data_IF_979311765292
#
_entry.id   IF_979311765292
#
_cell.length_a   1.000
_cell.length_b   1.000
_cell.length_c   1.000
_cell.angle_alpha   90.00
_cell.angle_beta   90.00
_cell.angle_gamma   90.00
#
_symmetry.space_group_name_H-M   'P 1'
#
loop_
_entity.id
_entity.type
_entity.pdbx_description
1 polymer ?
#
# COMPACT_ATOMS: atom_id res chain seq x y z
N UNK A 1 -2.93 28.70 -14.18
CA UNK A 1 -3.57 28.05 -15.07
C UNK A 1 -3.86 27.06 -15.08
N UNK A 2 -4.90 26.12 -14.31
CA UNK A 2 -4.60 24.61 -14.04
C UNK A 2 -4.71 23.75 -15.70
N UNK A 3 -3.94 23.56 -15.67
CA UNK A 3 -3.52 22.24 -16.40
C UNK A 3 -4.53 20.62 -15.93
N UNK A 4 -5.77 20.57 -16.57
CA UNK A 4 -6.59 19.48 -16.54
C UNK A 4 -5.90 18.62 -17.32
N UNK A 5 -4.92 17.85 -17.49
CA UNK A 5 -4.75 16.45 -17.66
C UNK A 5 -5.43 15.60 -18.34
N UNK A 6 -6.45 15.49 -18.89
CA UNK A 6 -7.17 15.50 -20.27
C UNK A 6 -6.86 13.47 -20.30
N UNK A 7 -7.23 12.59 -19.37
CA UNK A 7 -7.17 10.99 -19.33
C UNK A 7 -8.05 10.96 -20.96
N UNK A 8 -6.75 10.65 -22.08
CA UNK A 8 -7.37 10.32 -23.28
C UNK A 8 -8.33 9.09 -23.14
N UNK A 9 -9.53 8.96 -22.70
CA UNK A 9 -10.62 7.92 -22.77
C UNK A 9 -9.88 6.84 -24.45
N UNK A 10 -9.82 5.50 -23.84
CA UNK A 10 -9.87 4.76 -25.02
C UNK A 10 -10.56 4.81 -26.16
N UNK A 11 -10.05 4.60 -27.04
CA UNK A 11 -11.08 4.96 -28.36
C UNK A 11 -11.71 3.43 -28.36
N UNK A 12 -13.04 3.70 -29.08
CA UNK A 12 -14.00 1.98 -28.77
C UNK A 12 -13.41 1.00 -29.80
N UNK A 13 -12.49 -0.08 -29.67
CA UNK A 13 -12.08 -0.94 -30.76
C UNK A 13 -13.12 -1.40 -31.60
N UNK A 14 -12.49 -1.52 -32.99
CA UNK A 14 -13.44 -2.01 -33.94
C UNK A 14 -12.84 -3.36 -33.92
N UNK A 15 -13.75 -4.01 -34.32
CA UNK A 15 -13.93 -5.80 -33.73
C UNK A 15 -12.65 -6.47 -34.85
N UNK A 16 -12.17 -7.14 -34.64
CA UNK A 16 -11.50 -8.39 -35.97
C UNK A 16 -11.80 -9.33 -35.33
N UNK A 17 -11.79 -10.13 -36.41
CA UNK A 17 -12.28 -11.18 -36.55
C UNK A 17 -12.28 -12.80 -36.01
N UNK A 18 -12.59 -13.53 -35.15
CA UNK A 18 -12.69 -14.95 -34.35
C UNK A 18 -11.23 -15.45 -33.63
N UNK A 19 -11.21 -15.88 -32.48
CA UNK A 19 -12.14 -16.76 -32.16
C UNK A 19 -12.30 -17.27 -30.44
N UNK A 20 -13.58 -17.50 -30.22
CA UNK A 20 -13.85 -18.14 -29.16
C UNK A 20 -15.35 -18.24 -28.19
N UNK A 21 -16.09 -18.10 -29.54
CA UNK A 21 -17.86 -18.39 -29.23
C UNK A 21 -18.02 -19.87 -29.35
N UNK A 22 -17.47 -20.21 -27.75
CA UNK A 22 -18.49 -21.95 -27.65
C UNK A 22 -18.81 -22.03 -26.63
N UNK A 23 -19.80 -21.06 -26.29
CA UNK A 23 -21.64 -20.96 -25.31
C UNK A 23 -21.98 -19.80 -25.70
N UNK A 24 -23.25 -20.00 -25.91
CA UNK A 24 -24.54 -18.67 -26.15
C UNK A 24 -24.18 -18.25 -24.89
N UNK A 25 -23.69 -17.25 -24.29
CA UNK A 25 -24.12 -16.98 -23.30
C UNK A 25 -25.56 -15.67 -23.50
N UNK A 26 -26.51 -16.18 -22.99
CA UNK A 26 -27.46 -15.45 -23.02
C UNK A 26 -27.01 -13.92 -23.05
N UNK A 27 -27.01 -13.12 -23.57
CA UNK A 27 -26.56 -12.02 -22.96
C UNK A 27 -27.40 -10.91 -22.18
N UNK A 28 -27.10 -10.41 -21.40
CA UNK A 28 -28.26 -9.64 -20.55
C UNK A 28 -28.61 -8.31 -21.35
N UNK A 29 -29.87 -7.64 -21.61
CA UNK A 29 -30.28 -6.71 -21.73
C UNK A 29 -29.72 -5.46 -21.15
N UNK A 30 -29.17 -4.59 -22.23
CA UNK A 30 -27.99 -3.02 -21.67
C UNK A 30 -28.64 -3.20 -20.04
N UNK A 31 -30.06 -2.30 -19.89
CA UNK A 31 -30.10 -1.69 -18.75
C UNK A 31 -29.92 -3.03 -17.80
N UNK A 32 -30.00 -3.89 -17.72
CA UNK A 32 -29.83 -5.43 -16.62
C UNK A 32 -28.41 -5.45 -16.43
N UNK A 33 -27.89 -5.43 -17.19
CA UNK A 33 -26.19 -5.23 -17.47
C UNK A 33 -25.42 -4.48 -16.96
N UNK A 34 -25.77 -2.99 -16.88
CA UNK A 34 -25.62 -1.91 -16.26
C UNK A 34 -25.93 -1.89 -15.01
N UNK A 35 -27.31 -2.06 -14.49
CA UNK A 35 -27.55 -2.73 -12.81
C UNK A 35 -26.80 -3.50 -12.11
N UNK A 36 -26.62 -4.91 -13.02
CA UNK A 36 -25.70 -5.78 -12.57
C UNK A 36 -24.39 -5.53 -12.70
N UNK A 37 -23.86 -4.73 -13.07
CA UNK A 37 -22.36 -4.31 -12.80
C UNK A 37 -21.79 -3.05 -12.03
N UNK A 38 -23.21 -2.34 -11.55
CA UNK A 38 -23.28 -1.34 -10.11
C UNK A 38 -23.27 -2.44 -9.00
N UNK A 39 -23.95 -3.28 -9.35
CA UNK A 39 -24.36 -4.21 -7.99
C UNK A 39 -23.04 -4.93 -7.59
N UNK A 40 -22.33 -5.51 -8.74
CA UNK A 40 -21.22 -6.25 -8.54
C UNK A 40 -19.98 -5.06 -8.21
N UNK A 41 -19.88 -3.66 -8.44
CA UNK A 41 -18.96 -2.83 -8.05
C UNK A 41 -19.15 -2.60 -5.99
N UNK A 42 -20.69 -2.44 -5.77
CA UNK A 42 -20.61 -2.21 -4.52
C UNK A 42 -20.43 -3.57 -3.34
N UNK A 43 -20.35 -5.04 -4.10
CA UNK A 43 -19.55 -5.97 -3.45
C UNK A 43 -18.79 -6.16 -3.86
N UNK A 44 -17.51 -5.94 -4.12
CA UNK A 44 -16.45 -6.56 -4.84
C UNK A 44 -15.10 -5.88 -5.02
N UNK A 45 -15.65 -4.29 -5.12
CA UNK A 45 -14.42 -3.20 -5.50
C UNK A 45 -14.65 -2.37 -4.17
N UNK A 46 -13.04 -2.18 -3.46
CA UNK A 46 -13.39 -0.73 -2.29
C UNK A 46 -13.82 0.42 -2.64
N UNK A 47 -14.14 1.38 -1.36
CA UNK A 47 -14.75 2.63 -2.17
C UNK A 47 -14.11 3.49 -3.19
N UNK A 48 -12.91 3.24 -3.63
CA UNK A 48 -11.78 3.97 -3.99
C UNK A 48 -12.17 4.07 -5.58
N UNK A 49 -12.13 2.33 -5.80
CA UNK A 49 -11.64 1.90 -7.00
C UNK A 49 -13.62 1.56 -7.38
N UNK A 50 -14.64 1.71 -6.79
CA UNK A 50 -15.59 2.05 -6.68
C UNK A 50 -16.26 3.28 -7.64
N UNK A 51 -15.59 4.17 -6.86
CA UNK A 51 -16.06 5.74 -7.21
C UNK A 51 -15.38 6.13 -8.77
N UNK A 52 -13.81 5.50 -8.96
CA UNK A 52 -13.98 5.31 -10.72
C UNK A 52 -14.63 4.27 -11.38
N UNK A 53 -14.78 3.30 -11.16
CA UNK A 53 -15.76 2.25 -12.15
C UNK A 53 -16.89 3.06 -12.35
N UNK A 54 -17.97 3.09 -10.90
CA UNK A 54 -19.18 3.57 -11.28
C UNK A 54 -18.63 4.67 -12.22
N UNK A 55 -18.08 5.79 -12.13
CA UNK A 55 -17.70 7.05 -12.80
C UNK A 55 -17.69 6.49 -14.63
N UNK A 56 -17.21 5.88 -14.42
CA UNK A 56 -16.38 5.03 -16.01
C UNK A 56 -17.43 4.27 -16.85
N UNK A 57 -18.40 3.39 -15.63
CA UNK A 57 -19.65 2.80 -16.24
C UNK A 57 -20.50 3.91 -17.20
N UNK A 58 -20.87 4.68 -15.89
CA UNK A 58 -22.09 5.53 -16.22
C UNK A 58 -21.48 6.38 -17.58
N UNK A 59 -20.34 6.98 -17.75
CA UNK A 59 -20.14 7.68 -18.79
C UNK A 59 -20.15 6.88 -20.54
N UNK A 60 -19.78 5.31 -20.14
CA UNK A 60 -19.75 4.23 -21.20
C UNK A 60 -20.93 4.19 -21.64
N UNK A 61 -21.56 3.70 -20.82
CA UNK A 61 -23.18 3.85 -20.90
C UNK A 61 -23.98 5.09 -21.72
N UNK A 62 -23.52 6.18 -21.17
CA UNK A 62 -24.02 7.21 -21.85
C UNK A 62 -23.85 7.65 -22.86
N UNK A 63 -22.68 7.35 -23.36
CA UNK A 63 -21.53 7.42 -24.73
C UNK A 63 -22.29 6.48 -26.13
N UNK A 64 -22.76 5.20 -25.35
CA UNK A 64 -23.82 4.06 -26.14
C UNK A 64 -24.54 3.94 -26.29
N UNK A 65 -25.69 4.88 -25.62
CA UNK A 65 -26.91 4.88 -25.34
C UNK A 65 -27.58 5.07 -26.72
N UNK A 66 -27.03 5.26 -27.77
CA UNK A 66 -27.94 6.03 -29.28
C UNK A 66 -26.96 5.22 -30.39
N UNK A 67 -26.00 4.17 -29.83
CA UNK A 67 -25.77 3.07 -30.89
C UNK A 67 -27.11 1.86 -31.32
N UNK A 68 -27.30 2.30 -33.12
CA UNK A 68 -28.05 1.09 -33.52
C UNK A 68 -27.38 0.27 -33.82
N UNK A 69 -26.14 -0.46 -34.65
CA UNK A 69 -25.46 -0.72 -35.11
C UNK A 69 -25.48 -2.29 -34.09
N UNK A 70 -26.35 -3.15 -34.97
CA UNK A 70 -26.21 -4.60 -33.86
C UNK A 70 -25.34 -5.36 -33.12
N UNK A 71 -24.05 -5.20 -34.21
CA UNK A 71 -22.61 -5.98 -33.91
C UNK A 71 -21.79 -4.86 -33.10
N UNK A 72 -22.20 -4.10 -32.75
CA UNK A 72 -21.36 -3.09 -32.08
C UNK A 72 -21.81 -3.23 -30.87
N UNK A 73 -23.71 -3.16 -30.81
CA UNK A 73 -24.36 -3.39 -29.21
C UNK A 73 -23.88 -4.90 -28.72
N UNK A 74 -23.84 -5.81 -29.64
CA UNK A 74 -23.78 -7.50 -29.39
C UNK A 74 -22.01 -7.85 -28.97
N UNK A 75 -21.02 -6.83 -29.15
CA UNK A 75 -20.11 -6.63 -28.94
C UNK A 75 -19.43 -6.02 -27.50
N UNK A 76 -20.30 -4.90 -27.43
CA UNK A 76 -20.20 -4.02 -26.22
C UNK A 76 -20.76 -4.95 -25.09
N UNK A 77 -22.01 -5.28 -25.13
CA UNK A 77 -22.43 -6.14 -24.22
C UNK A 77 -22.15 -7.37 -23.85
N UNK A 78 -21.06 -7.98 -24.67
CA UNK A 78 -20.40 -9.48 -24.37
C UNK A 78 -18.85 -8.90 -23.28
N UNK A 79 -18.26 -7.99 -24.33
CA UNK A 79 -17.49 -7.01 -22.92
C UNK A 79 -17.57 -7.33 -21.50
N UNK A 80 -19.02 -6.50 -21.40
CA UNK A 80 -19.68 -6.22 -20.29
C UNK A 80 -19.97 -7.21 -19.32
N UNK A 81 -20.36 -8.04 -19.90
CA UNK A 81 -20.89 -9.29 -19.40
C UNK A 81 -19.74 -10.47 -18.98
N UNK A 82 -18.87 -10.10 -19.53
CA UNK A 82 -17.45 -10.74 -19.20
C UNK A 82 -16.44 -10.22 -17.90
N UNK A 83 -16.97 -8.92 -18.04
CA UNK A 83 -16.18 -7.77 -17.35
C UNK A 83 -17.18 -8.22 -15.88
N UNK A 84 -18.26 -7.81 -15.45
CA UNK A 84 -19.23 -8.62 -14.39
C UNK A 84 -18.88 -9.96 -14.14
N UNK A 85 -18.81 -11.09 -15.05
CA UNK A 85 -18.57 -12.23 -14.46
C UNK A 85 -16.74 -12.29 -13.56
N UNK A 86 -15.76 -11.95 -14.19
CA UNK A 86 -14.63 -11.60 -13.74
C UNK A 86 -14.68 -10.84 -12.27
N UNK A 87 -15.76 -9.66 -12.11
CA UNK A 87 -15.38 -9.24 -11.16
C UNK A 87 -16.32 -10.51 -9.92
N UNK A 88 -17.21 -10.78 -10.47
CA UNK A 88 -18.28 -11.30 -9.26
C UNK A 88 -17.54 -12.73 -9.03
N UNK A 89 -16.31 -13.70 -9.79
CA UNK A 89 -15.69 -14.73 -9.89
C UNK A 89 -14.20 -14.66 -9.38
N UNK A 90 -13.99 -13.39 -8.45
CA UNK A 90 -12.53 -13.15 -8.61
C UNK A 90 -11.75 -13.43 -9.40
N UNK A 91 -11.65 -13.96 -10.45
CA UNK A 91 -10.77 -14.13 -11.52
C UNK A 91 -9.75 -13.23 -12.35
N UNK A 92 -9.91 -11.71 -12.02
CA UNK A 92 -9.53 -10.93 -12.52
C UNK A 92 -7.54 -10.53 -11.99
N UNK A 93 -7.85 -11.29 -10.63
CA UNK A 93 -6.47 -10.97 -9.26
C UNK A 93 -5.54 -12.37 -10.01
N UNK A 94 -4.27 -11.23 -10.44
CA UNK A 94 -3.18 -12.07 -10.67
C UNK A 94 -3.44 -12.57 -12.56
N UNK A 95 -4.72 -11.91 -13.21
CA UNK A 95 -4.59 -12.16 -14.67
C UNK A 95 -3.52 -11.10 -15.31
N UNK A 96 -3.01 -11.65 -16.35
CA UNK A 96 -1.74 -10.71 -17.28
C UNK A 96 -2.68 -10.16 -18.53
N UNK A 97 -2.37 -9.22 -18.69
CA UNK A 97 -2.83 -8.28 -19.48
C UNK A 97 -2.54 -9.14 -21.14
N UNK A 98 -3.72 -8.94 -21.41
CA UNK A 98 -3.90 -10.09 -23.27
C UNK A 98 -2.96 -9.15 -23.80
N UNK A 99 -2.22 -10.06 -24.58
CA UNK A 99 -0.78 -9.68 -25.66
C UNK A 99 -1.93 -8.56 -27.07
N UNK A 100 -3.18 -9.40 -27.37
CA UNK A 100 -3.77 -8.45 -28.74
C UNK A 100 -4.53 -7.57 -27.70
N UNK A 101 -4.27 -7.14 -26.57
CA UNK A 101 -5.10 -5.84 -26.25
C UNK A 101 -3.62 -4.59 -26.00
N UNK A 102 -2.41 -5.26 -25.83
CA UNK A 102 -1.72 -4.54 -25.71
C UNK A 102 -1.18 -3.76 -27.21
N UNK A 103 -1.22 -4.93 -28.48
CA UNK A 103 -1.06 -4.76 -30.24
C UNK A 103 -2.14 -3.54 -30.33
N UNK A 104 -3.41 -3.40 -29.69
CA UNK A 104 -4.41 -2.63 -30.04
C UNK A 104 -4.26 -1.22 -29.50
N UNK A 105 -3.28 -0.42 -28.07
CA UNK A 105 -3.13 0.86 -27.77
C UNK A 105 -2.02 1.20 -28.88
N UNK A 106 -2.54 2.65 -28.31
CA UNK A 106 -1.50 3.92 -29.30
C UNK A 106 -0.26 4.06 -28.51
N UNK A 107 0.76 3.98 -29.26
CA UNK A 107 2.23 4.61 -28.63
C UNK A 107 1.85 5.27 -27.19
N UNK A 108 1.03 6.51 -27.10
CA UNK A 108 0.89 6.68 -26.38
C UNK A 108 0.00 6.04 -24.64
N UNK A 109 -0.39 5.25 -25.23
CA UNK A 109 -1.38 4.34 -24.43
C UNK A 109 -0.71 3.52 -23.66
N UNK A 110 0.62 2.77 -24.36
CA UNK A 110 1.71 2.41 -23.86
C UNK A 110 2.51 2.82 -22.97
N UNK A 111 3.29 4.36 -23.37
CA UNK A 111 3.88 5.11 -22.73
C UNK A 111 3.23 5.05 -21.55
N UNK A 112 1.86 5.45 -21.12
CA UNK A 112 1.14 5.83 -20.00
C UNK A 112 1.11 4.87 -19.11
N UNK A 113 0.29 3.27 -19.45
CA UNK A 113 0.55 2.41 -18.97
C UNK A 113 1.93 1.44 -18.22
N UNK A 114 3.03 1.90 -19.59
CA UNK A 114 4.76 1.83 -18.34
C UNK A 114 4.80 2.54 -17.80
N UNK A 115 4.39 3.98 -17.63
CA UNK A 115 4.63 4.97 -16.45
C UNK A 115 3.86 3.83 -15.35
N UNK A 116 2.62 3.57 -15.43
CA UNK A 116 2.01 3.23 -14.61
C UNK A 116 2.48 2.31 -13.52
N UNK A 117 2.75 1.13 -14.87
CA UNK A 117 3.58 -0.18 -14.19
C UNK A 117 5.06 0.05 -13.76
N UNK A 118 5.90 1.27 -13.89
CA UNK A 118 6.54 1.74 -13.22
C UNK A 118 6.40 2.44 -12.08
N UNK A 119 5.47 3.18 -11.83
CA UNK A 119 4.89 3.62 -10.74
C UNK A 119 4.26 2.92 -9.51
N UNK A 120 4.36 1.58 -10.34
CA UNK A 120 3.99 0.34 -9.03
C UNK A 120 5.10 -0.36 -8.55
N UNK A 121 5.67 -0.74 -9.64
CA UNK A 121 7.38 -1.43 -9.44
C UNK A 121 8.08 -0.54 -8.83
N UNK A 122 8.41 1.01 -8.75
CA UNK A 122 8.77 1.80 -8.20
C UNK A 122 7.98 2.16 -6.55
N UNK A 123 7.06 1.60 -6.29
CA UNK A 123 6.23 1.10 -4.96
C UNK A 123 6.98 0.71 -3.85
N UNK A 124 7.99 -0.67 -4.60
CA UNK A 124 8.70 -1.00 -3.90
C UNK A 124 9.93 0.03 -3.72
N UNK A 125 10.49 -0.22 -2.47
CA UNK A 125 11.85 0.56 -1.94
C UNK A 125 12.94 -0.48 -2.01
N UNK A 126 14.09 0.12 -2.69
CA UNK A 126 15.67 -0.81 -2.58
C UNK A 126 16.40 0.22 -1.95
N UNK A 127 17.08 -0.63 -0.89
CA UNK A 127 17.93 -0.44 -0.33
C UNK A 127 19.00 -1.01 0.25
N UNK A 128 20.63 -0.33 0.67
CA UNK A 128 21.50 -1.84 1.05
C UNK A 128 21.93 -1.20 2.70
N UNK A 129 22.22 -2.44 3.21
CA UNK A 129 22.29 -2.29 4.87
C UNK A 129 23.18 -1.86 5.12
N UNK A 130 23.79 -1.54 6.02
CA UNK A 130 25.29 -0.77 6.79
C UNK A 130 26.31 -2.19 6.27
N UNK A 131 25.83 -3.57 6.61
CA UNK A 131 26.73 -4.85 5.52
C UNK A 131 26.93 -4.64 4.66
N UNK A 132 26.18 -4.07 3.42
CA UNK A 132 26.19 -4.18 2.24
C UNK A 132 25.10 -5.23 1.67
N UNK A 133 23.77 -5.72 2.55
CA UNK A 133 23.04 -7.02 1.90
C UNK A 133 22.12 -6.30 1.64
N UNK A 134 20.91 -6.54 0.31
CA UNK A 134 19.93 -5.66 -0.21
C UNK A 134 18.94 -6.26 0.61
N UNK A 135 18.09 -5.22 0.78
CA UNK A 135 16.75 -4.58 1.44
C UNK A 135 16.14 -4.33 0.44
N UNK A 136 15.10 -5.33 0.62
CA UNK A 136 13.39 -4.78 -0.30
C UNK A 136 12.28 -4.22 0.20
N UNK A 137 11.82 -3.52 0.37
CA UNK A 137 11.10 -2.06 1.15
C UNK A 137 10.01 -2.62 0.33
N UNK A 138 8.70 -3.57 0.97
CA UNK A 138 7.11 -3.29 0.60
C UNK A 138 6.39 -2.90 1.47
N UNK A 139 6.18 -2.02 0.48
CA UNK A 139 4.82 -1.06 0.59
C UNK A 139 3.56 -1.72 1.07
N UNK A 140 2.58 -1.31 1.99
CA UNK A 140 1.29 -2.24 2.60
C UNK A 140 0.07 -1.08 2.43
N UNK A 141 -0.49 -0.81 1.68
CA UNK A 141 -1.64 -0.13 1.23
C UNK A 141 -3.09 -0.86 1.57
N UNK A 142 -3.42 -2.25 1.54
CA UNK A 142 -4.25 -2.94 1.26
C UNK A 142 -4.86 -3.66 2.81
N UNK A 143 -4.28 -3.12 3.83
CA UNK A 143 -4.48 -3.72 4.81
C UNK A 143 -4.23 -4.64 5.55
N UNK A 144 -3.87 -5.41 6.43
CA UNK A 144 -3.34 -6.38 7.23
C UNK A 144 -3.75 -8.25 6.15
N UNK A 145 -4.93 -8.04 5.83
CA UNK A 145 -5.37 -9.14 4.86
C UNK A 145 -4.19 -9.36 3.38
N UNK A 146 -3.78 -8.26 2.99
CA UNK A 146 -3.00 -8.29 1.94
C UNK A 146 -1.32 -8.87 2.32
N UNK A 147 -1.16 -9.13 3.39
CA UNK A 147 0.19 -9.60 3.92
C UNK A 147 0.14 -11.33 4.42
N UNK A 148 1.18 -11.98 4.00
CA UNK A 148 0.74 -13.93 4.48
C UNK A 148 0.80 -13.52 6.30
N UNK A 149 -0.07 -14.35 6.55
CA UNK A 149 -0.78 -15.13 7.72
C UNK A 149 0.75 -15.13 8.78
N UNK A 150 1.73 -15.91 8.48
CA UNK A 150 2.60 -16.26 9.41
C UNK A 150 3.91 -15.00 9.93
N UNK A 151 4.11 -14.32 8.53
CA UNK A 151 4.64 -12.69 8.26
C UNK A 151 3.63 -11.79 9.93
N UNK A 152 2.42 -11.71 9.94
CA UNK A 152 2.02 -11.39 10.87
C UNK A 152 2.29 -11.87 11.94
N UNK A 153 1.77 -12.80 12.18
CA UNK A 153 2.22 -13.18 13.43
C UNK A 153 3.67 -13.38 13.72
N UNK A 154 5.12 -13.40 13.11
CA UNK A 154 5.92 -12.80 13.33
C UNK A 154 6.50 -11.05 14.43
N UNK A 155 5.69 -10.63 13.42
CA UNK A 155 5.93 -9.22 13.78
C UNK A 155 5.50 -9.01 14.90
N UNK A 156 3.97 -9.89 15.35
CA UNK A 156 3.31 -9.49 16.80
C UNK A 156 3.82 -10.07 17.75
N UNK A 157 4.54 -11.02 17.35
CA UNK A 157 5.45 -11.79 18.58
C UNK A 157 6.28 -10.59 18.58
N UNK A 158 7.08 -9.87 17.92
CA UNK A 158 8.52 -9.06 17.81
C UNK A 158 8.20 -8.06 18.67
N UNK A 159 6.73 -7.08 18.10
CA UNK A 159 6.23 -6.02 18.60
C UNK A 159 5.59 -5.80 20.32
N UNK A 160 5.21 -7.50 20.26
CA UNK A 160 4.88 -7.49 22.12
C UNK A 160 6.06 -7.99 23.34
N UNK A 161 7.14 -8.59 22.04
CA UNK A 161 8.28 -8.87 23.24
C UNK A 161 9.04 -7.33 23.60
N UNK A 162 8.95 -6.54 22.45
CA UNK A 162 9.21 -4.89 22.43
C UNK A 162 8.45 -4.69 23.48
N UNK A 163 7.28 -4.19 23.52
CA UNK A 163 6.09 -3.85 25.04
C UNK A 163 6.52 -4.84 26.06
N UNK A 164 6.71 -6.00 26.28
CA UNK A 164 7.34 -6.48 27.06
C UNK A 164 8.21 -6.34 28.21
N UNK A 165 9.60 -5.67 26.95
CA UNK A 165 10.93 -5.02 27.60
C UNK A 165 10.43 -4.41 27.90
N UNK A 166 9.46 -3.30 27.60
CA UNK A 166 8.92 -2.15 28.55
C UNK A 166 9.86 -0.69 28.68
N UNK A 167 10.59 -0.62 27.23
CA UNK A 167 11.70 0.20 27.11
C UNK A 167 11.49 1.50 26.04
N UNK A 168 10.80 1.07 25.14
CA UNK A 168 10.62 1.74 24.03
C UNK A 168 9.26 2.45 23.66
N UNK A 169 8.18 1.78 23.89
CA UNK A 169 7.03 2.03 23.80
C UNK A 169 6.10 2.05 24.95
N UNK A 170 5.02 3.02 25.18
CA UNK A 170 4.45 3.50 26.32
C UNK A 170 3.29 2.24 26.96
N UNK A 171 3.24 1.37 25.72
CA UNK A 171 1.87 0.41 26.18
C UNK A 171 2.92 -0.22 27.12
N UNK A 172 1.85 -1.09 28.36
CA UNK A 172 2.11 -1.92 29.23
C UNK A 172 1.79 -3.23 28.93
N UNK A 173 0.72 -3.43 28.25
CA UNK A 173 0.44 -4.79 27.94
C UNK A 173 0.12 -5.09 26.32
N UNK A 174 0.79 -6.17 25.87
CA UNK A 174 0.96 -6.19 24.42
C UNK A 174 -0.74 -6.61 24.02
N UNK A 175 -1.08 -5.96 22.25
CA UNK A 175 -2.12 -6.07 22.00
C UNK A 175 -2.57 -7.77 21.52
N UNK A 176 -3.76 -8.08 21.12
CA UNK A 176 -3.96 -9.44 20.65
C UNK A 176 -3.35 -8.94 19.25
N UNK A 177 -3.33 -10.39 18.43
CA UNK A 177 -2.91 -10.59 17.06
C UNK A 177 -3.60 -9.56 16.35
N UNK A 178 -5.31 -9.86 16.26
CA UNK A 178 -6.03 -9.18 15.12
C UNK A 178 -5.85 -7.77 15.81
N UNK A 179 -5.95 -7.21 17.08
CA UNK A 179 -5.38 -5.07 17.06
C UNK A 179 -4.69 -4.98 16.84
N UNK A 180 -3.54 -6.08 16.99
CA UNK A 180 -1.98 -5.48 16.07
C UNK A 180 -1.83 -5.60 14.89
N UNK A 181 -2.78 -6.09 14.26
CA UNK A 181 -2.67 -6.03 12.77
C UNK A 181 -3.24 -4.89 12.54
N UNK A 182 -4.55 -4.70 12.44
CA UNK A 182 -5.35 -3.46 12.49
C UNK A 182 -4.34 -2.26 12.85
N UNK A 183 -3.64 -2.52 14.13
CA UNK A 183 -3.11 -0.78 14.40
C UNK A 183 -1.96 -0.89 13.72
N UNK A 184 -0.88 -1.18 12.75
CA UNK A 184 0.04 -1.53 12.25
C UNK A 184 -0.20 -1.22 10.65
N UNK A 185 -1.23 -2.32 10.25
CA UNK A 185 -1.38 -2.48 9.10
C UNK A 185 -2.53 -1.72 8.37
N UNK A 186 -3.62 -1.10 9.66
CA UNK A 186 -4.83 -0.37 8.54
C UNK A 186 -5.22 1.10 8.16
N UNK A 187 -3.19 1.39 7.96
CA UNK A 187 -2.94 2.77 7.08
C UNK A 187 -2.14 2.74 5.92
N UNK A 188 -1.11 3.01 6.59
CA UNK A 188 0.27 2.50 4.94
C UNK A 188 1.02 1.95 6.42
N UNK A 189 1.82 0.90 5.68
CA UNK A 189 2.97 0.35 6.59
C UNK A 189 3.98 -0.06 5.49
N UNK A 190 5.20 -0.59 5.62
CA UNK A 190 6.61 -0.56 5.29
C UNK A 190 6.70 -2.08 6.06
N UNK A 191 7.32 -3.10 5.04
CA UNK A 191 8.15 -4.38 5.47
C UNK A 191 9.15 -4.08 4.98
N UNK A 192 10.13 -4.12 5.71
CA UNK A 192 11.68 -4.94 5.01
C UNK A 192 12.64 -5.92 4.92
N UNK A 193 12.66 -6.49 4.22
CA UNK A 193 12.49 -7.87 3.65
C UNK A 193 14.20 -8.04 3.13
N UNK A 194 15.12 -8.75 3.67
CA UNK A 194 16.42 -8.96 3.07
C UNK A 194 16.88 -9.94 1.76
N UNK A 195 17.26 -9.52 1.01
CA UNK A 195 17.46 -9.98 -0.42
C UNK A 195 17.15 -9.33 -1.53
N UNK A 196 17.11 -9.23 -2.51
CA UNK A 196 16.59 -8.55 -4.12
C UNK A 196 14.79 -9.15 -4.55
N UNK A 197 14.14 -8.14 -4.77
CA UNK A 197 13.08 -8.84 -5.26
C UNK A 197 12.82 -9.54 -6.06
N UNK A 198 13.29 -9.86 -7.07
CA UNK A 198 13.25 -10.72 -8.20
C UNK A 198 13.96 -11.84 -7.70
N UNK A 199 14.48 -12.10 -6.34
CA UNK A 199 15.16 -13.59 -6.16
C UNK A 199 13.82 -14.00 -4.77
N UNK A 200 13.31 -12.97 -4.41
CA UNK A 200 12.23 -13.38 -2.83
C UNK A 200 11.20 -13.76 -3.16
N UNK A 201 10.33 -12.94 -4.20
CA UNK A 201 8.84 -13.51 -5.15
C UNK A 201 7.98 -12.85 -4.48
N UNK A 202 8.36 -11.68 -3.47
CA UNK A 202 7.17 -11.04 -2.65
C UNK A 202 7.09 -11.42 -1.53
N UNK A 203 5.87 -10.64 -0.40
CA UNK A 203 5.69 -11.06 0.32
C UNK A 203 4.40 -12.49 -0.17
N UNK A 204 5.02 -13.62 0.05
CA UNK A 204 4.31 -14.99 -0.19
C UNK A 204 4.20 -16.02 1.42
N UNK A 205 3.62 -17.15 1.55
CA UNK A 205 3.81 -17.57 2.65
C UNK A 205 4.58 -19.00 2.76
N UNK A 206 5.17 -19.32 3.65
CA UNK A 206 6.31 -20.17 3.40
C UNK A 206 7.83 -20.22 3.43
N UNK A 207 7.86 -18.42 3.77
CA UNK A 207 9.12 -17.81 3.71
C UNK A 207 9.64 -18.12 5.25
N UNK A 208 11.57 -18.31 4.99
CA UNK A 208 12.18 -17.78 6.29
C UNK A 208 11.98 -17.02 7.00
N UNK A 209 10.65 -16.10 7.67
CA UNK A 209 10.63 -15.05 8.03
C UNK A 209 11.52 -14.44 9.30
N UNK A 210 11.63 -15.57 9.98
CA UNK A 210 13.13 -15.14 11.32
C UNK A 210 14.11 -14.73 10.86
N UNK A 211 14.51 -15.01 9.46
CA UNK A 211 15.80 -14.84 8.99
C UNK A 211 15.54 -13.55 8.07
N UNK A 212 14.39 -13.62 7.54
CA UNK A 212 14.19 -12.83 6.18
C UNK A 212 13.68 -11.36 6.23
N UNK A 213 12.86 -10.96 7.29
CA UNK A 213 12.07 -10.20 8.32
C UNK A 213 13.19 -9.30 9.08
N UNK A 214 13.29 -8.49 7.92
CA UNK A 214 14.02 -7.17 8.75
C UNK A 214 13.80 -6.42 10.29
N UNK A 215 12.25 -5.71 9.43
CA UNK A 215 11.43 -5.07 10.45
C UNK A 215 10.62 -4.37 9.84
N UNK A 216 9.35 -3.19 10.21
CA UNK A 216 8.66 -2.85 9.88
C UNK A 216 8.12 -1.13 10.28
N UNK A 217 7.36 -0.33 9.71
CA UNK A 217 7.13 0.62 10.06
C UNK A 217 5.85 1.02 9.86
N UNK A 218 4.80 1.66 10.34
CA UNK A 218 4.20 2.32 9.87
C UNK A 218 3.56 3.93 9.20
N UNK A 219 3.11 4.68 8.78
CA UNK A 219 2.61 5.86 8.41
C UNK A 219 1.09 6.10 8.74
N UNK A 220 0.76 7.11 9.29
CA UNK A 220 -0.63 7.20 9.91
C UNK A 220 -0.52 9.10 10.43
N UNK A 221 -2.14 9.45 9.68
CA UNK A 221 -2.17 10.59 11.06
C UNK A 221 -1.76 11.00 12.12
N UNK A 222 -1.18 12.05 12.62
CA UNK A 222 -0.88 12.39 14.08
C UNK A 222 -1.90 12.70 14.62
N UNK A 223 -2.98 13.30 13.92
CA UNK A 223 -3.81 14.15 14.20
C UNK A 223 -4.60 14.29 13.62
N UNK A 224 -6.23 14.04 14.02
CA UNK A 224 -7.59 13.83 12.98
C UNK A 224 -8.30 15.29 12.55
N UNK A 225 -8.48 15.37 11.05
CA UNK A 225 -9.26 16.32 10.51
C UNK A 225 -8.12 17.24 10.11
N UNK A 226 -8.32 18.45 10.66
CA UNK A 226 -7.28 19.82 10.29
C UNK A 226 -5.54 19.86 10.09
N UNK A 227 -5.44 18.53 11.55
CA UNK A 227 -3.83 18.45 11.64
C UNK A 227 -3.51 17.35 10.56
N UNK A 228 -3.95 16.56 9.77
CA UNK A 228 -3.87 15.49 9.29
C UNK A 228 -2.68 15.36 8.67
N UNK A 229 -2.55 16.44 8.00
CA UNK A 229 -1.39 16.71 7.13
C UNK A 229 0.13 16.33 7.80
N UNK A 230 0.17 16.64 8.96
CA UNK A 230 0.77 15.91 10.06
C UNK A 230 0.59 14.00 10.45
N UNK A 231 2.07 13.64 9.83
CA UNK A 231 2.48 12.10 10.50
C UNK A 231 3.03 11.51 11.37
N UNK A 232 2.66 10.52 12.24
CA UNK A 232 3.52 10.13 12.48
C UNK A 232 4.01 8.47 12.23
N UNK A 233 4.60 7.72 12.49
CA UNK A 233 5.15 6.76 12.25
C UNK A 233 6.29 5.99 13.49
N UNK A 234 5.73 4.37 13.53
CA UNK A 234 6.15 3.57 14.97
C UNK A 234 6.99 2.65 14.06
N UNK A 235 8.19 2.33 14.43
CA UNK A 235 8.97 1.04 13.46
C UNK A 235 9.43 0.35 14.55
N UNK A 236 10.05 -0.90 14.42
CA UNK A 236 10.15 -2.10 14.67
C UNK A 236 11.24 -2.40 13.82
N UNK A 237 12.07 -3.33 14.59
CA UNK A 237 13.42 -4.16 13.82
C UNK A 237 13.18 -5.51 14.86
N UNK A 238 13.13 -6.33 14.02
CA UNK A 238 13.59 -7.97 13.79
C UNK A 238 14.79 -8.12 14.32
N UNK A 239 15.42 -9.21 15.24
CA UNK A 239 16.43 -9.88 15.20
C UNK A 239 17.78 -10.27 14.26
N UNK A 240 16.93 -10.28 12.66
CA UNK A 240 17.44 -10.71 11.48
C UNK A 240 17.85 -8.83 11.32
N UNK A 241 17.73 -8.20 11.64
CA UNK A 241 18.33 -6.22 11.36
C UNK A 241 19.09 -6.30 12.08
N UNK A 242 20.25 -6.94 13.37
CA UNK A 242 20.73 -6.63 13.91
C UNK A 242 21.97 -6.60 13.35
N UNK A 243 23.21 -5.88 13.53
CA UNK A 243 24.22 -5.04 12.40
C UNK A 243 24.08 -4.88 11.51
N UNK A 244 23.06 -4.01 10.63
CA UNK A 244 22.76 -3.96 9.43
C UNK A 244 22.40 -2.70 9.10
N UNK A 245 22.16 -2.12 10.16
CA UNK A 245 21.93 -0.42 10.28
C UNK A 245 20.49 -0.24 9.30
N UNK A 246 19.37 -1.48 9.37
CA UNK A 246 18.23 -1.36 8.86
C UNK A 246 17.16 -0.46 9.33
N UNK A 247 17.40 0.20 10.60
CA UNK A 247 16.99 1.35 11.38
C UNK A 247 16.67 2.75 10.35
N UNK A 248 18.05 3.43 10.20
CA UNK A 248 18.44 4.21 9.16
C UNK A 248 17.46 3.78 7.65
N UNK A 249 17.85 2.53 6.77
CA UNK A 249 17.19 2.33 5.82
C UNK A 249 15.68 2.24 5.70
N UNK A 250 15.14 1.66 6.82
CA UNK A 250 13.53 2.28 6.99
C UNK A 250 13.42 3.82 7.21
N UNK A 251 14.45 4.59 7.96
CA UNK A 251 13.77 5.92 8.34
C UNK A 251 14.54 6.55 6.64
N UNK A 252 14.68 6.78 6.22
CA UNK A 252 15.41 7.30 5.09
C UNK A 252 14.27 6.64 3.67
N UNK A 253 13.96 5.40 3.83
CA UNK A 253 12.00 4.63 3.09
C UNK A 253 10.89 5.95 3.45
N UNK A 254 11.40 5.86 4.52
CA UNK A 254 10.00 6.40 5.70
C UNK A 254 9.76 8.17 4.82
N UNK A 255 11.13 8.90 4.93
CA UNK A 255 11.07 10.36 4.36
C UNK A 255 10.83 10.39 2.63
N UNK A 256 10.54 8.89 1.93
CA UNK A 256 10.25 8.96 0.97
C UNK A 256 9.14 9.27 0.66
N UNK A 257 8.46 7.85 1.28
CA UNK A 257 6.93 7.63 1.16
C UNK A 257 6.36 8.69 1.39
N UNK A 258 6.69 9.00 2.93
CA UNK A 258 5.61 9.97 3.94
C UNK A 258 5.14 11.28 3.26
N UNK A 259 5.85 11.97 2.04
CA UNK A 259 5.35 12.86 1.41
C UNK A 259 4.87 12.82 -0.26
N UNK A 260 5.01 10.83 -0.77
CA UNK A 260 4.07 10.62 -1.65
C UNK A 260 2.81 10.51 -1.10
N UNK A 261 2.40 10.12 0.12
CA UNK A 261 1.25 9.94 0.77
C UNK A 261 0.90 11.47 0.95
N UNK A 262 1.53 12.12 0.66
CA UNK A 262 0.76 13.57 1.04
C UNK A 262 0.72 14.14 1.93
N UNK A 263 1.37 13.64 3.18
CA UNK A 263 2.14 14.45 4.30
C UNK A 263 3.04 15.72 4.14
N UNK A 264 2.82 16.64 4.96
CA UNK A 264 3.85 17.80 5.04
C UNK A 264 4.69 17.94 5.95
N UNK A 265 4.43 17.16 7.30
CA UNK A 265 5.12 17.45 8.23
C UNK A 265 5.22 16.00 8.92
N UNK A 266 6.12 15.66 10.21
CA UNK A 266 6.62 14.76 10.66
C UNK A 266 6.40 14.74 12.32
N UNK A 267 6.14 14.19 12.89
CA UNK A 267 6.12 14.16 14.79
C UNK A 267 6.38 12.69 14.95
N UNK A 268 7.01 12.36 16.05
CA UNK A 268 7.01 11.38 16.59
C UNK A 268 7.24 12.14 18.02
N UNK A 269 5.79 11.80 18.59
CA UNK A 269 5.45 12.74 19.97
C UNK A 269 6.29 11.67 21.26
N UNK A 270 6.65 10.55 21.53
CA UNK A 270 7.25 9.78 22.65
C UNK A 270 8.16 9.28 22.44
N UNK A 271 9.44 9.77 21.81
CA UNK A 271 10.82 9.37 21.84
C UNK A 271 11.24 9.53 23.00
N UNK A 272 11.80 8.45 23.71
CA UNK A 272 12.55 8.11 25.08
C UNK A 272 13.71 9.15 24.67
N UNK A 273 14.43 9.83 25.71
CA UNK A 273 15.57 10.40 25.67
C UNK A 273 16.51 9.13 25.73
N UNK A 274 16.20 8.30 26.97
CA UNK A 274 17.67 6.48 27.16
C UNK A 274 17.35 5.88 25.86
N UNK A 275 16.19 6.06 24.97
CA UNK A 275 16.89 5.35 23.58
C UNK A 275 17.47 6.03 22.61
N UNK A 276 18.91 6.33 23.18
CA UNK A 276 20.02 6.65 22.41
C UNK A 276 20.09 6.34 20.69
N UNK A 277 19.82 5.09 20.46
CA UNK A 277 20.08 4.43 19.40
C UNK A 277 18.51 4.74 17.97
N UNK A 278 17.74 5.19 18.78
CA UNK A 278 16.35 5.67 18.17
C UNK A 278 16.96 7.35 17.90
N UNK A 279 17.21 7.92 18.72
CA UNK A 279 17.76 9.42 19.10
C UNK A 279 18.75 9.88 18.11
N UNK A 280 19.91 9.30 18.01
CA UNK A 280 20.62 9.26 16.70
C UNK A 280 20.24 9.22 15.61
N UNK A 281 19.21 7.91 15.14
CA UNK A 281 18.77 7.75 13.93
C UNK A 281 18.05 9.12 13.33
N UNK A 282 17.27 9.58 14.73
CA UNK A 282 16.63 10.93 13.48
C UNK A 282 17.50 11.75 13.47
N UNK A 283 18.42 12.42 14.28
CA UNK A 283 18.95 13.28 14.45
C UNK A 283 20.20 13.15 13.15
N UNK A 284 20.37 11.98 12.79
CA UNK A 284 20.70 11.86 11.57
C UNK A 284 20.27 11.85 10.01
N UNK A 285 19.02 11.55 10.74
CA UNK A 285 17.81 12.23 9.30
C UNK A 285 17.26 13.15 9.38
N UNK A 286 18.22 14.00 9.66
CA UNK A 286 17.56 15.87 10.09
C UNK A 286 16.26 16.06 10.78
N UNK A 287 15.73 15.02 11.64
CA UNK A 287 15.00 15.38 12.46
C UNK A 287 15.17 16.00 13.80
N UNK A 288 14.38 16.86 13.91
CA UNK A 288 14.89 17.97 15.27
C UNK A 288 13.98 17.52 16.48
N UNK A 289 14.70 17.94 17.87
CA UNK A 289 14.29 18.11 18.96
C UNK A 289 13.23 19.48 18.86
N UNK A 290 11.88 19.33 18.86
CA UNK A 290 10.86 20.42 19.33
C UNK A 290 10.04 20.29 20.36
N UNK A 291 10.51 19.68 21.20
CA UNK A 291 9.28 20.03 22.69
C UNK A 291 9.85 18.56 23.42
N UNK A 292 10.02 18.56 24.71
CA UNK A 292 10.52 17.80 25.76
C UNK A 292 9.36 17.62 27.18
N UNK A 293 9.08 16.24 27.26
CA UNK A 293 7.53 16.39 28.27
C UNK A 293 8.71 15.31 29.26
N UNK A 294 9.19 16.43 30.71
CA UNK A 294 9.78 15.58 31.57
C UNK A 294 9.17 14.59 32.31
N UNK A 295 9.92 13.98 32.61
CA UNK A 295 9.65 12.72 33.22
C UNK A 295 8.04 11.60 32.93
N UNK A 296 8.22 11.45 31.42
CA UNK A 296 7.00 11.14 31.16
C UNK A 296 6.79 9.54 30.83
N UNK A 297 7.37 9.02 31.60
CA UNK A 297 7.39 7.31 31.62
C UNK A 297 8.45 7.01 32.33
N UNK A 298 7.83 5.80 32.83
CA UNK A 298 8.41 4.74 33.78
C UNK A 298 8.82 3.52 32.75
N UNK A 299 10.36 2.95 32.72
CA UNK A 299 11.06 2.51 31.43
C UNK A 299 11.58 1.50 32.41
N UNK A 300 11.66 -0.06 31.73
CA UNK A 300 12.16 -1.39 32.34
C UNK A 300 13.66 -0.95 32.64
N UNK A 301 14.01 -0.26 31.71
CA UNK A 301 15.47 0.58 32.06
C UNK A 301 16.43 1.43 32.19
N UNK A 302 15.00 1.96 33.47
CA UNK A 302 15.33 2.62 34.23
C UNK A 302 14.96 2.92 35.75
N UNK A 303 15.60 3.05 36.52
CA UNK A 303 15.31 3.79 37.91
C UNK A 303 14.19 4.79 38.17
N UNK A 304 14.52 5.86 37.34
CA UNK A 304 14.16 6.96 37.91
C UNK A 304 12.86 7.43 36.12
N UNK A 305 12.30 8.51 36.53
CA UNK A 305 11.19 8.39 35.40
C UNK A 305 12.26 8.94 33.99
N UNK A 306 11.66 8.93 32.95
CA UNK A 306 12.45 9.12 31.70
C UNK A 306 11.87 10.10 30.89
N UNK A 307 12.84 10.88 30.56
CA UNK A 307 11.74 12.51 29.72
C UNK A 307 11.69 11.97 28.50
N UNK A 308 10.40 12.35 27.91
CA UNK A 308 10.03 12.16 26.41
C UNK A 308 10.19 12.82 25.26
N UNK A 309 11.03 12.86 24.19
CA UNK A 309 11.17 14.06 23.43
C UNK A 309 10.20 13.90 22.21
N UNK A 310 10.04 14.81 21.80
CA UNK A 310 9.41 15.08 20.73
C UNK A 310 9.83 15.44 19.75
N UNK A 311 9.89 15.07 18.73
CA UNK A 311 10.91 14.97 17.30
C UNK A 311 10.15 15.12 15.80
N UNK A 312 10.33 16.14 15.32
CA UNK A 312 9.94 16.52 14.06
C UNK A 312 10.73 17.21 13.15
N UNK A 313 9.83 17.17 11.92
CA UNK A 313 10.57 17.20 10.52
C UNK A 313 9.50 17.60 9.48
N UNK A 314 9.85 18.83 8.71
CA UNK A 314 9.11 19.10 7.46
C UNK A 314 9.53 17.85 6.55
N UNK A 315 8.66 18.01 5.43
CA UNK A 315 9.14 16.74 4.59
C UNK A 315 9.02 17.86 3.36
N UNK A 316 8.42 18.62 2.85
CA UNK A 316 8.11 18.85 1.45
C UNK A 316 8.75 20.88 1.68
#
# INVERSE_FOLDING_TARGET
MRALSRLLMATPSTMGSKSSLSEALALLPPLQLYRRILRVHRKKLDPEMRILGDSYLKSEFRAHRNVENPLHIIGFLTEWQLYAQKLEGDTWVGEKLDKDKLDKMSDQQIGQLYELMNAIKNTEGEGEGEDGSPVTLYPIANGPQSIPADLVALLHREFSAEIQAGCTYPMEEPMTLERFAEYWFGTFAVVAVLGEENENGGLREGRDWEKECLGTFYIKPNYPGRCSHVCNAGFLTTVAARGRGVGIVMGETYLQFAPKLGYKYSVFNLVFENNVASVKIWERLGFKIIGRVPGAARLANSEELVDALIIGRELV
#
